data_IF_371631793041
#
_entry.id   IF_371631793041
#
_cell.length_a   1.000
_cell.length_b   1.000
_cell.length_c   1.000
_cell.angle_alpha   90.00
_cell.angle_beta   90.00
_cell.angle_gamma   90.00
#
_symmetry.space_group_name_H-M   'P 1'
#
loop_
_entity.id
_entity.type
_entity.pdbx_description
1 polymer ?
#
# COMPACT_ATOMS: atom_id res chain seq x y z
N UNK A 1 -25.82 9.13 -9.58
CA UNK A 1 -24.56 8.42 -10.11
C UNK A 1 -24.28 8.73 -8.44
N UNK A 2 -24.36 7.77 -7.67
CA UNK A 2 -24.20 7.10 -6.19
C UNK A 2 -22.78 7.71 -5.37
N UNK A 3 -22.61 8.87 -4.89
CA UNK A 3 -21.40 9.03 -4.05
C UNK A 3 -21.40 8.09 -3.51
N UNK A 4 -20.08 7.32 -3.44
CA UNK A 4 -19.55 5.87 -2.64
C UNK A 4 -18.78 6.90 -1.45
N UNK A 5 -19.35 7.47 -0.83
CA UNK A 5 -18.36 8.12 0.65
C UNK A 5 -17.39 7.21 0.21
N UNK A 6 -15.98 8.31 0.22
CA UNK A 6 -14.55 7.97 -0.03
C UNK A 6 -14.35 6.33 1.23
N UNK A 7 -14.06 5.61 0.59
CA UNK A 7 -14.23 4.06 0.68
C UNK A 7 -12.67 3.83 1.22
N UNK A 8 -12.27 3.46 2.42
CA UNK A 8 -10.66 3.31 2.78
C UNK A 8 -10.45 1.98 3.01
N UNK A 9 -9.72 1.17 1.83
CA UNK A 9 -9.03 -0.11 2.00
C UNK A 9 -7.84 -0.49 3.07
N UNK A 10 -7.39 -0.58 3.75
CA UNK A 10 -6.27 -0.89 4.40
C UNK A 10 -5.74 -2.63 4.36
N UNK A 11 -4.45 -2.63 3.70
CA UNK A 11 -3.48 -3.77 3.86
C UNK A 11 -2.61 -3.47 4.69
N UNK A 12 -2.40 -4.53 5.92
CA UNK A 12 -1.49 -4.52 6.74
C UNK A 12 -0.39 -5.39 6.14
N UNK A 13 0.72 -4.61 6.46
CA UNK A 13 1.57 -5.75 5.78
C UNK A 13 3.28 -5.54 7.06
N UNK A 14 3.95 -6.36 7.44
CA UNK A 14 4.87 -6.24 8.71
C UNK A 14 5.10 -5.00 9.29
N UNK A 15 5.77 -4.18 8.03
CA UNK A 15 6.21 -2.57 8.90
C UNK A 15 5.38 -1.80 8.39
N UNK A 16 4.49 -2.10 7.30
CA UNK A 16 4.01 -0.85 6.71
C UNK A 16 2.56 -1.39 5.85
N UNK A 17 1.37 -0.17 6.78
CA UNK A 17 0.29 -0.19 6.55
C UNK A 17 -0.09 0.65 5.13
N UNK A 18 -0.79 -0.16 4.21
CA UNK A 18 -1.44 0.70 3.22
C UNK A 18 -3.02 1.55 3.56
N UNK A 19 -2.93 2.59 3.29
CA UNK A 19 -4.37 3.46 3.34
C UNK A 19 -4.79 3.63 1.31
N UNK A 20 -5.59 2.71 1.24
CA UNK A 20 -6.12 3.03 -0.81
C UNK A 20 -7.36 3.62 0.31
N UNK A 21 -7.47 4.96 -0.90
CA UNK A 21 -8.81 5.51 -0.93
C UNK A 21 -9.39 5.16 -2.07
N UNK A 22 -10.63 4.74 -1.98
CA UNK A 22 -11.70 4.80 -2.90
C UNK A 22 -12.52 5.37 -3.54
N UNK A 23 -12.60 5.53 -4.36
CA UNK A 23 -13.54 6.61 -5.05
C UNK A 23 -14.50 6.11 -6.05
N UNK A 24 -14.21 4.77 -6.89
CA UNK A 24 -15.22 4.58 -7.66
C UNK A 24 -15.67 2.79 -7.27
N UNK A 25 -16.70 2.42 -8.16
CA UNK A 25 -16.56 0.75 -8.22
C UNK A 25 -15.61 0.18 -9.20
N UNK A 26 -15.05 0.81 -10.10
CA UNK A 26 -13.94 -0.13 -11.13
C UNK A 26 -12.87 -0.26 -9.98
N UNK A 27 -12.30 1.22 -9.17
CA UNK A 27 -11.32 0.58 -8.20
C UNK A 27 -11.15 -0.13 -7.53
N UNK A 28 -12.72 -0.64 -6.61
CA UNK A 28 -12.98 -1.53 -5.68
C UNK A 28 -12.77 -2.31 -6.28
N UNK A 29 -13.32 -2.99 -7.69
CA UNK A 29 -13.52 -3.98 -8.26
C UNK A 29 -11.40 -4.53 -8.68
N UNK A 30 -10.71 -3.77 -8.95
CA UNK A 30 -9.47 -3.69 -9.34
C UNK A 30 -8.95 -4.44 -7.70
N UNK A 31 -9.41 -3.77 -6.31
CA UNK A 31 -8.55 -4.12 -5.28
C UNK A 31 -9.10 -5.76 -4.96
N UNK A 32 -10.35 -5.77 -5.33
CA UNK A 32 -10.86 -7.07 -5.04
C UNK A 32 -10.28 -8.42 -5.64
N UNK A 33 -10.25 -8.04 -7.11
CA UNK A 33 -9.34 -8.84 -8.02
C UNK A 33 -7.88 -9.17 -7.61
N UNK A 34 -7.43 -8.10 -7.32
CA UNK A 34 -5.94 -8.17 -6.51
C UNK A 34 -5.76 -9.08 -5.12
N UNK A 35 -6.70 -9.10 -4.34
CA UNK A 35 -6.63 -9.57 -3.40
C UNK A 35 -6.85 -11.08 -3.45
N UNK A 36 -7.83 -11.36 -4.68
CA UNK A 36 -8.28 -13.03 -4.75
C UNK A 36 -6.95 -13.29 -5.44
N UNK A 37 -6.30 -12.87 -5.81
CA UNK A 37 -5.13 -13.26 -6.70
C UNK A 37 -3.99 -13.32 -5.60
N UNK A 38 -3.64 -12.75 -4.66
CA UNK A 38 -3.00 -13.17 -4.01
C UNK A 38 -2.78 -14.07 -3.08
N UNK A 39 -4.49 -14.51 -2.66
CA UNK A 39 -4.79 -15.79 -1.74
C UNK A 39 -3.99 -17.09 -2.22
N UNK A 40 -3.12 -16.88 -3.54
CA UNK A 40 -2.87 -18.27 -3.60
C UNK A 40 -1.06 -17.90 -4.35
N UNK A 41 -0.56 -17.41 -3.91
CA UNK A 41 0.65 -16.87 -4.22
C UNK A 41 1.35 -16.91 -2.49
N UNK A 42 2.59 -17.68 -2.76
CA UNK A 42 2.96 -18.25 -1.21
C UNK A 42 3.33 -16.60 -0.80
N UNK A 43 4.20 -16.16 -1.41
CA UNK A 43 4.57 -14.74 -1.06
C UNK A 43 4.14 -13.58 -1.26
N UNK A 44 4.10 -12.06 -1.15
CA UNK A 44 4.21 -10.88 -1.89
C UNK A 44 5.12 -10.08 -1.21
N UNK A 45 5.98 -9.19 -2.14
CA UNK A 45 7.22 -8.21 -1.32
C UNK A 45 5.90 -7.04 -1.46
N UNK A 46 6.56 -6.01 -0.65
CA UNK A 46 6.29 -4.84 -0.59
C UNK A 46 6.32 -3.77 -1.79
N UNK A 47 7.17 -4.29 -2.49
CA UNK A 47 7.65 -3.76 -4.10
C UNK A 47 6.39 -4.33 -4.73
N UNK A 48 5.92 -5.59 -4.87
CA UNK A 48 4.82 -5.59 -5.83
C UNK A 48 3.43 -5.04 -5.24
N UNK A 49 3.08 -5.02 -4.10
CA UNK A 49 2.62 -3.90 -3.29
C UNK A 49 2.19 -2.99 -3.75
N UNK A 50 3.61 -1.40 -4.15
CA UNK A 50 3.65 0.31 -4.18
C UNK A 50 3.77 -0.65 -5.99
N UNK A 51 4.53 -0.81 -6.73
CA UNK A 51 4.08 -1.49 -8.26
C UNK A 51 2.56 -1.68 -8.64
N UNK A 52 1.73 -2.20 -7.92
CA UNK A 52 0.40 -2.73 -8.47
C UNK A 52 -0.13 -1.52 -8.08
N UNK A 53 -0.54 -0.67 -7.08
CA UNK A 53 -1.15 0.54 -6.79
C UNK A 53 -0.85 2.05 -8.02
N UNK A 54 0.63 2.19 -8.16
CA UNK A 54 1.03 2.77 -8.65
C UNK A 54 0.20 2.24 -10.55
N UNK A 55 0.81 1.00 -10.87
CA UNK A 55 0.33 0.82 -12.41
C UNK A 55 -1.28 0.39 -12.02
N UNK A 56 -2.23 0.78 -11.31
CA UNK A 56 -3.41 0.79 -11.33
C UNK A 56 -4.09 2.55 -10.99
N UNK A 57 -3.27 2.95 -10.68
CA UNK A 57 -3.04 4.85 -10.81
C UNK A 57 -4.14 5.07 -9.32
N UNK A 58 -4.05 4.28 -8.22
CA UNK A 58 -4.85 4.12 -6.78
C UNK A 58 -4.25 5.28 -5.97
N UNK A 59 -5.11 5.93 -5.76
CA UNK A 59 -4.72 6.96 -4.56
C UNK A 59 -4.12 5.74 -3.04
N UNK A 60 -3.24 6.17 -2.61
CA UNK A 60 -2.79 5.55 -1.28
C UNK A 60 -1.59 6.43 -0.68
N UNK A 61 -1.96 6.35 0.95
CA UNK A 61 -0.70 6.77 1.44
C UNK A 61 -0.43 5.59 2.49
N UNK A 62 1.01 5.84 3.18
CA UNK A 62 1.32 4.19 3.83
C UNK A 62 1.75 5.12 5.33
N UNK A 63 2.06 4.27 5.96
CA UNK A 63 1.85 4.70 7.81
C UNK A 63 3.24 3.41 8.00
N UNK A 64 3.85 3.80 9.37
CA UNK A 64 4.55 2.11 9.93
C UNK A 64 3.82 1.64 10.92
N UNK A 65 3.84 0.69 10.57
CA UNK A 65 2.96 -0.55 11.21
C UNK A 65 3.47 -0.76 12.45
N UNK A 66 3.51 -0.46 13.51
CA UNK A 66 3.63 -0.71 15.01
C UNK A 66 3.68 -1.99 15.28
N UNK A 67 4.35 -2.58 15.76
CA UNK A 67 4.06 -4.35 16.64
C UNK A 67 4.87 -4.16 17.98
N UNK A 68 4.00 -3.69 19.45
CA UNK A 68 4.48 -3.70 20.33
C UNK A 68 5.65 -4.66 21.11
N UNK A 69 5.51 -5.87 20.46
CA UNK A 69 6.21 -7.07 20.41
C UNK A 69 7.92 -7.25 20.23
N UNK A 70 8.19 -6.10 19.33
CA UNK A 70 9.44 -5.95 18.74
C UNK A 70 10.20 -5.12 20.37
N UNK A 71 11.05 -5.72 20.07
CA UNK A 71 12.33 -4.86 20.94
C UNK A 71 13.04 -3.54 20.26
N UNK A 72 13.55 -2.93 20.97
CA UNK A 72 13.62 -1.18 20.67
C UNK A 72 14.67 -1.70 19.05
N UNK A 73 15.23 -2.50 19.15
CA UNK A 73 16.22 -2.21 17.92
C UNK A 73 15.45 -2.93 16.82
N UNK A 74 14.70 -3.87 16.60
CA UNK A 74 13.75 -4.39 15.77
C UNK A 74 12.93 -3.64 15.55
N UNK A 75 12.24 -2.54 16.29
CA UNK A 75 11.38 -1.23 16.03
C UNK A 75 12.22 -0.09 15.09
N UNK A 76 13.78 -0.07 15.71
CA UNK A 76 14.37 1.26 14.56
C UNK A 76 14.44 0.57 13.20
N UNK A 77 14.93 -0.91 13.26
CA UNK A 77 15.55 -1.59 11.75
C UNK A 77 13.88 -1.57 11.02
N UNK A 78 12.83 -1.54 11.25
CA UNK A 78 11.59 -1.81 10.85
C UNK A 78 11.15 0.02 10.52
N UNK A 79 11.28 0.75 11.43
CA UNK A 79 11.08 1.96 11.01
C UNK A 79 12.13 2.73 10.23
N UNK A 80 13.49 2.28 10.19
CA UNK A 80 14.20 2.57 9.19
C UNK A 80 13.75 2.17 7.85
N UNK A 81 13.68 0.73 7.84
CA UNK A 81 13.46 -0.04 6.59
C UNK A 81 12.05 0.86 5.70
N UNK A 82 10.38 0.57 6.59
CA UNK A 82 9.12 1.43 6.04
C UNK A 82 9.62 3.18 5.53
N UNK A 83 11.21 3.94 6.27
CA UNK A 83 10.98 5.32 5.93
C UNK A 83 11.55 5.44 4.51
N UNK A 84 12.51 4.29 4.72
CA UNK A 84 13.05 3.92 2.88
C UNK A 84 12.79 3.54 1.47
N UNK A 85 11.51 2.75 2.55
CA UNK A 85 10.05 2.65 1.21
C UNK A 85 9.50 3.65 0.88
N UNK A 86 9.31 4.33 1.75
CA UNK A 86 8.63 5.94 1.72
C UNK A 86 8.90 6.77 0.84
N UNK A 87 10.42 7.18 1.07
CA UNK A 87 11.07 7.99 0.09
C UNK A 87 10.82 7.47 -1.08
N UNK A 88 11.56 5.93 -1.36
CA UNK A 88 11.62 5.37 -2.63
C UNK A 88 10.38 5.79 -3.49
N UNK A 89 9.09 5.57 -2.65
CA UNK A 89 7.93 5.84 -3.85
C UNK A 89 7.44 7.06 -4.24
N UNK A 90 7.34 7.99 -3.03
CA UNK A 90 7.04 9.01 -2.92
C UNK A 90 7.54 9.94 -4.13
N UNK A 91 8.74 10.18 -4.14
CA UNK A 91 9.40 10.19 -5.65
C UNK A 91 8.76 9.81 -6.80
N UNK A 92 8.48 8.29 -7.00
CA UNK A 92 8.15 7.77 -7.96
C UNK A 92 6.49 7.98 -8.83
N UNK A 93 5.95 8.34 -7.83
CA UNK A 93 4.33 8.84 -7.98
C UNK A 93 4.70 9.86 -8.81
N UNK A 94 5.22 11.09 -8.82
CA UNK A 94 5.71 12.11 -9.43
C UNK A 94 5.49 12.28 -10.44
N UNK A 95 7.03 11.40 -10.88
CA UNK A 95 7.17 10.99 -12.07
C UNK A 95 6.45 10.24 -12.97
N UNK A 96 5.16 9.68 -12.94
CA UNK A 96 4.40 9.17 -13.51
C UNK A 96 3.31 10.07 -14.26
N UNK A 97 3.00 11.74 -13.81
CA UNK A 97 2.12 12.20 -14.04
C UNK A 97 3.02 12.99 -15.56
N UNK A 98 4.08 12.70 -16.04
CA UNK A 98 5.14 13.32 -17.36
C UNK A 98 4.96 12.69 -18.24
N UNK A 99 3.80 11.75 -18.54
CA UNK A 99 3.92 10.73 -19.92
C UNK A 99 2.59 10.64 -20.55
#
# INVERSE_FOLDING_TARGET
>A
MKNIGEQQIIIECPNTIFHLYIDSEDELSKVKVFMNNIKHVDSISLHDIYNWCNRQHLQYTTTFNYDSKMTWTEMIKSYIFYFRQKLRYVNNSDRMIET
#
